data_IF_765165563185
#
_entry.id   IF_765165563185
#
_cell.length_a   1.000
_cell.length_b   1.000
_cell.length_c   1.000
_cell.angle_alpha   90.00
_cell.angle_beta   90.00
_cell.angle_gamma   90.00
#
_symmetry.space_group_name_H-M   'P 1'
#
loop_
_entity.id
_entity.type
_entity.pdbx_description
1 polymer ?
#
# COMPACT_ATOMS: atom_id res chain seq x y z
N UNK A 1 37.28 4.55 0.07
CA UNK A 1 36.07 4.31 0.05
C UNK A 1 34.88 5.09 0.77
N UNK A 2 33.45 5.15 -0.13
CA UNK A 2 32.30 6.03 -0.09
C UNK A 2 31.19 5.31 -0.55
N UNK A 3 30.07 5.74 0.27
CA UNK A 3 28.66 5.21 -0.16
C UNK A 3 27.59 6.76 -0.15
N UNK A 4 27.61 6.83 -1.19
CA UNK A 4 26.79 7.62 -1.60
C UNK A 4 25.75 7.25 -2.19
N UNK A 5 25.91 6.11 -3.14
CA UNK A 5 25.02 5.45 -3.82
C UNK A 5 23.58 5.38 -3.03
N UNK A 6 22.39 5.18 -3.46
CA UNK A 6 21.33 4.61 -2.76
C UNK A 6 21.18 3.31 -2.39
N UNK A 7 21.95 2.47 -3.05
CA UNK A 7 22.31 0.93 -2.23
C UNK A 7 23.19 1.11 -1.15
N UNK A 8 23.55 2.36 -0.75
CA UNK A 8 25.38 2.23 0.40
C UNK A 8 26.26 0.97 -0.18
N UNK A 9 26.64 0.84 -1.25
CA UNK A 9 27.41 -0.10 -2.02
C UNK A 9 28.66 1.11 -1.96
N UNK A 10 29.87 0.22 -1.68
CA UNK A 10 31.30 0.53 -1.48
C UNK A 10 31.83 1.36 -3.30
N UNK A 11 31.81 2.27 -3.24
CA UNK A 11 32.75 3.25 -4.30
C UNK A 11 34.27 3.09 -4.09
N UNK A 12 34.79 2.25 -5.04
CA UNK A 12 36.16 2.78 -4.52
C UNK A 12 36.59 3.59 -5.26
N UNK A 13 37.90 4.34 -4.97
CA UNK A 13 38.67 5.29 -5.42
C UNK A 13 40.11 4.51 -6.52
N UNK A 14 40.46 5.48 -7.17
CA UNK A 14 41.78 4.65 -7.70
C UNK A 14 43.05 4.72 -7.12
N UNK A 15 43.68 3.15 -6.92
CA UNK A 15 44.48 2.89 -5.72
C UNK A 15 43.47 2.72 -4.32
N UNK A 16 41.82 2.49 -4.25
CA UNK A 16 41.38 1.73 -3.00
C UNK A 16 41.92 0.52 -3.13
N UNK A 17 42.05 -0.05 -1.99
CA UNK A 17 41.65 -1.93 -1.95
C UNK A 17 42.61 -2.41 -2.33
N UNK A 18 43.94 -2.40 -2.79
CA UNK A 18 44.66 -2.79 -3.11
C UNK A 18 45.20 -4.18 -2.18
N UNK A 19 44.87 -5.05 -3.30
CA UNK A 19 44.65 -6.27 -2.79
C UNK A 19 43.57 -7.25 -1.75
N UNK A 20 42.69 -6.05 -1.53
CA UNK A 20 41.31 -6.46 -1.23
C UNK A 20 39.93 -6.23 -2.21
N UNK A 21 40.15 -5.61 -3.64
CA UNK A 21 38.99 -4.98 -4.55
C UNK A 21 38.25 -6.29 -4.86
N UNK A 22 38.77 -7.63 -4.62
CA UNK A 22 37.85 -8.73 -4.89
C UNK A 22 37.20 -8.87 -4.21
N UNK A 23 37.38 -8.80 -2.88
CA UNK A 23 36.30 -8.84 -1.72
C UNK A 23 34.96 -8.22 -1.84
N UNK A 24 35.92 -6.91 -1.95
CA UNK A 24 34.81 -5.52 -2.27
C UNK A 24 33.69 -5.71 -3.27
N UNK A 25 34.31 -5.59 -4.01
CA UNK A 25 33.27 -6.29 -5.53
C UNK A 25 32.31 -7.37 -5.34
N UNK A 26 32.70 -8.64 -4.77
CA UNK A 26 31.81 -9.68 -4.44
C UNK A 26 30.90 -9.15 -3.46
N UNK A 27 31.31 -8.39 -2.33
CA UNK A 27 30.04 -7.72 -1.41
C UNK A 27 29.10 -6.99 -1.82
N UNK A 28 29.65 -5.66 -3.01
CA UNK A 28 28.78 -5.03 -3.69
C UNK A 28 27.68 -5.54 -3.76
N UNK A 29 28.53 -7.16 -5.34
CA UNK A 29 27.07 -7.90 -6.25
C UNK A 29 26.68 -8.80 -5.01
N UNK A 30 26.85 -9.26 -3.72
CA UNK A 30 25.93 -9.68 -2.89
C UNK A 30 24.73 -8.55 -1.99
N UNK A 31 25.34 -7.38 -2.12
CA UNK A 31 24.06 -6.56 -1.73
C UNK A 31 23.22 -6.01 -2.57
N UNK A 32 24.02 -5.77 -4.40
CA UNK A 32 22.76 -6.14 -5.07
C UNK A 32 21.55 -7.20 -5.57
N UNK A 33 22.40 -7.96 -4.85
CA UNK A 33 21.42 -9.54 -4.92
C UNK A 33 20.38 -9.00 -3.55
N UNK A 34 20.45 -8.66 -2.46
CA UNK A 34 20.30 -8.33 -1.48
C UNK A 34 19.19 -7.18 -1.91
N UNK A 35 19.59 -6.50 -2.38
CA UNK A 35 18.22 -5.55 -3.11
C UNK A 35 17.32 -5.97 -3.50
N UNK A 36 17.36 -7.04 -4.48
CA UNK A 36 15.91 -7.55 -4.93
C UNK A 36 15.45 -8.60 -4.18
N UNK A 37 15.64 -8.18 -2.68
CA UNK A 37 15.68 -9.84 -2.18
C UNK A 37 14.46 -9.34 -1.18
N UNK A 38 14.26 -10.37 -0.07
CA UNK A 38 13.31 -10.21 0.76
C UNK A 38 14.29 -10.46 2.31
N UNK A 39 13.48 -8.98 2.93
CA UNK A 39 14.13 -8.80 4.47
C UNK A 39 13.15 -8.65 5.53
N UNK A 40 13.07 -9.32 6.62
CA UNK A 40 12.61 -8.98 7.82
C UNK A 40 12.78 -8.08 8.96
N UNK A 41 12.75 -7.63 9.68
CA UNK A 41 12.92 -6.46 10.42
C UNK A 41 12.26 -6.74 11.84
N UNK A 42 12.74 -6.99 12.80
CA UNK A 42 12.08 -7.27 14.08
C UNK A 42 12.21 -5.47 14.84
N UNK A 43 10.76 -5.04 15.45
CA UNK A 43 10.68 -3.46 15.87
C UNK A 43 10.48 -4.48 17.56
N UNK A 44 11.75 -3.69 18.34
CA UNK A 44 11.27 -4.05 19.62
C UNK A 44 9.90 -3.85 20.01
N UNK A 45 9.41 -4.54 21.43
CA UNK A 45 8.08 -4.36 21.82
C UNK A 45 7.79 -3.59 22.45
N UNK A 46 6.59 -2.96 22.07
CA UNK A 46 6.24 -1.53 22.49
C UNK A 46 6.48 -0.39 22.05
N UNK A 47 7.22 -0.31 21.49
CA UNK A 47 8.40 1.01 20.68
C UNK A 47 7.64 1.64 19.95
N UNK A 48 7.51 2.81 20.17
CA UNK A 48 6.85 4.12 19.46
C UNK A 48 7.67 4.76 18.75
N UNK A 49 9.23 4.17 18.38
CA UNK A 49 9.79 4.75 17.48
C UNK A 49 10.67 3.89 17.05
N UNK A 50 11.20 3.77 15.62
CA UNK A 50 12.27 2.39 15.56
C UNK A 50 13.46 3.06 14.01
N UNK A 51 14.36 2.99 13.89
CA UNK A 51 15.18 2.93 12.86
C UNK A 51 15.44 2.36 11.87
N UNK A 52 15.09 2.02 10.82
CA UNK A 52 15.56 1.12 9.77
C UNK A 52 16.92 1.65 8.86
N UNK A 53 18.12 1.07 9.02
CA UNK A 53 19.58 1.51 8.73
C UNK A 53 19.53 0.78 6.97
N UNK A 54 19.81 1.25 6.01
CA UNK A 54 20.41 0.84 4.88
C UNK A 54 21.99 1.06 5.40
N UNK A 55 22.68 0.16 5.73
CA UNK A 55 24.00 -0.22 6.17
C UNK A 55 25.26 0.09 4.98
N UNK A 56 25.77 0.90 5.56
CA UNK A 56 27.60 1.18 4.50
C UNK A 56 28.40 0.09 4.10
N UNK A 57 28.14 -0.88 2.68
CA UNK A 57 28.69 -1.53 2.55
C UNK A 57 28.69 -3.35 3.38
N UNK A 58 27.50 -3.38 4.36
CA UNK A 58 27.51 -4.30 4.82
C UNK A 58 25.35 -4.92 4.90
N UNK A 59 25.54 -6.27 5.12
CA UNK A 59 24.12 -6.57 5.13
C UNK A 59 23.33 -6.03 5.73
N UNK A 60 22.06 -5.83 5.40
CA UNK A 60 21.01 -5.17 6.26
C UNK A 60 19.20 -5.80 5.54
N UNK A 61 18.51 -5.77 6.66
CA UNK A 61 17.27 -5.98 6.06
C UNK A 61 16.30 -5.05 4.96
N UNK A 62 16.65 -3.26 5.31
CA UNK A 62 16.22 -2.42 4.99
C UNK A 62 16.76 -2.21 3.51
N UNK A 63 17.61 -2.58 2.98
CA UNK A 63 18.17 -3.01 1.58
C UNK A 63 17.35 -3.78 0.57
N UNK A 64 16.84 -4.56 1.32
CA UNK A 64 15.75 -5.62 -0.01
C UNK A 64 14.56 -4.62 -0.30
N UNK A 65 13.99 -5.06 -1.16
CA UNK A 65 13.07 -5.08 -2.14
C UNK A 65 11.62 -4.81 -1.12
N UNK A 66 11.58 -6.43 -0.73
CA UNK A 66 10.03 -6.42 -0.08
C UNK A 66 10.67 -6.60 1.77
N UNK A 67 10.00 -5.72 2.77
CA UNK A 67 10.34 -5.23 3.69
C UNK A 67 9.39 -5.84 4.53
N UNK A 68 9.52 -6.94 5.42
CA UNK A 68 8.33 -7.54 6.01
C UNK A 68 8.96 -6.82 7.65
N UNK A 69 8.19 -5.60 8.90
CA UNK A 69 8.28 -5.57 9.79
C UNK A 69 7.50 -6.53 10.90
N UNK A 70 7.85 -6.83 12.32
CA UNK A 70 7.51 -8.08 12.68
C UNK A 70 7.88 -7.22 14.34
N UNK A 71 7.52 -7.94 15.32
CA UNK A 71 7.27 -7.65 16.36
C UNK A 71 5.85 -7.28 17.53
N UNK A 72 5.78 -7.01 18.55
CA UNK A 72 4.13 -6.72 18.83
C UNK A 72 4.31 -5.06 19.20
N UNK A 73 3.36 -4.41 19.13
CA UNK A 73 2.68 -3.32 18.98
C UNK A 73 1.39 -2.64 20.24
N UNK A 74 1.62 -2.17 21.01
CA UNK A 74 0.79 -1.20 22.04
C UNK A 74 -0.36 0.58 21.27
N UNK A 75 0.89 0.66 20.67
CA UNK A 75 0.52 2.10 19.99
C UNK A 75 1.21 2.00 18.64
N UNK A 76 1.16 2.73 17.86
CA UNK A 76 1.43 3.26 16.19
C UNK A 76 2.81 3.70 16.56
N UNK A 77 3.84 2.99 15.55
CA UNK A 77 5.55 3.06 15.74
C UNK A 77 5.45 3.89 14.41
N UNK A 78 6.20 5.07 14.57
CA UNK A 78 7.02 5.86 13.71
C UNK A 78 8.51 5.20 13.49
N UNK A 79 8.31 4.33 12.09
CA UNK A 79 9.75 3.93 11.29
C UNK A 79 10.67 4.76 10.78
N UNK A 80 11.77 5.25 10.89
CA UNK A 80 12.85 5.97 10.17
C UNK A 80 13.43 5.53 9.55
N UNK A 81 13.52 5.44 8.03
CA UNK A 81 14.64 4.92 7.23
C UNK A 81 15.75 5.89 7.00
N UNK A 82 16.70 5.49 7.77
CA UNK A 82 17.61 5.77 7.00
C UNK A 82 18.97 5.46 6.37
N UNK A 83 19.79 6.19 5.68
CA UNK A 83 20.33 7.62 5.86
C UNK A 83 19.20 8.15 5.01
N UNK A 84 18.71 9.79 5.60
CA UNK A 84 17.50 10.22 5.01
C UNK A 84 18.22 10.61 3.31
N UNK A 85 19.33 10.47 2.89
CA UNK A 85 19.64 10.66 1.26
C UNK A 85 19.44 9.47 0.72
N UNK A 86 18.49 8.37 0.58
CA UNK A 86 18.56 7.20 -0.12
C UNK A 86 16.63 7.24 -0.72
N UNK A 87 17.03 7.24 -2.06
CA UNK A 87 15.82 7.39 -2.94
C UNK A 87 15.62 5.85 -3.31
N UNK A 88 14.72 5.00 -3.05
CA UNK A 88 14.69 3.57 -3.31
C UNK A 88 12.89 3.24 -3.30
N UNK A 89 12.86 1.95 -3.89
CA UNK A 89 11.27 1.64 -3.82
C UNK A 89 11.61 0.31 -2.78
N UNK A 90 10.41 0.27 -2.16
CA UNK A 90 9.81 -0.83 -1.38
C UNK A 90 8.91 -1.38 -1.31
N UNK A 91 7.86 -2.45 -0.97
CA UNK A 91 7.25 -3.08 -0.84
C UNK A 91 7.19 -3.61 0.57
N UNK A 92 6.48 -2.59 1.26
CA UNK A 92 6.68 -2.83 3.00
C UNK A 92 5.02 -3.35 3.46
N UNK A 93 5.63 -4.56 4.29
CA UNK A 93 4.80 -5.01 5.20
C UNK A 93 3.95 -4.71 6.34
N UNK A 94 3.80 -4.66 6.90
CA UNK A 94 2.97 -4.62 8.43
C UNK A 94 2.63 -5.65 9.04
N UNK A 95 3.56 -6.50 9.22
CA UNK A 95 3.17 -7.83 10.21
C UNK A 95 3.83 -8.37 11.47
N UNK A 96 3.45 -6.49 12.35
CA UNK A 96 3.32 -6.71 13.55
C UNK A 96 2.29 -6.96 13.93
N UNK A 97 2.09 -7.78 15.49
CA UNK A 97 0.76 -7.82 16.07
C UNK A 97 0.73 -6.61 17.50
N UNK A 98 -1.17 -6.65 17.50
CA UNK A 98 -1.27 -5.81 18.48
C UNK A 98 -2.02 -4.42 18.21
N UNK A 99 -2.48 -5.29 16.15
CA UNK A 99 -3.34 -4.21 15.67
C UNK A 99 -2.96 -2.72 15.41
N UNK A 100 -1.82 -2.89 15.54
CA UNK A 100 -1.15 -0.85 15.06
C UNK A 100 -0.51 -0.81 13.91
N UNK A 101 -0.48 0.59 13.67
CA UNK A 101 -0.10 1.03 12.64
C UNK A 101 1.18 0.85 12.60
N UNK A 102 1.87 0.88 11.36
CA UNK A 102 3.57 1.34 11.60
C UNK A 102 3.30 2.61 10.43
N UNK A 103 4.16 3.89 10.70
CA UNK A 103 4.14 5.05 9.95
C UNK A 103 5.67 5.01 9.50
N UNK A 104 5.86 5.02 8.05
CA UNK A 104 6.99 5.15 7.22
C UNK A 104 7.45 6.55 7.05
N UNK A 105 8.43 6.92 7.59
CA UNK A 105 9.36 8.44 8.03
C UNK A 105 11.14 8.06 6.87
N UNK A 106 10.95 9.10 6.44
CA UNK A 106 12.45 9.14 6.05
C UNK A 106 13.34 10.34 6.86
N UNK A 107 12.58 11.60 6.64
CA UNK A 107 12.78 12.82 7.03
C UNK A 107 11.43 14.02 7.34
N UNK A 108 11.84 15.29 7.50
CA UNK A 108 10.61 16.11 7.92
C UNK A 108 9.56 15.79 6.93
N UNK A 109 9.32 15.55 5.63
CA UNK A 109 8.44 15.38 4.53
C UNK A 109 7.18 14.73 5.16
N UNK A 110 6.48 13.89 4.26
CA UNK A 110 5.12 13.13 3.97
C UNK A 110 5.67 11.99 4.67
N UNK A 111 4.90 11.15 5.84
CA UNK A 111 5.13 10.13 5.87
C UNK A 111 4.01 9.17 5.52
N UNK A 112 4.29 7.62 5.10
CA UNK A 112 3.27 6.75 4.98
C UNK A 112 2.59 5.98 5.76
N UNK A 113 1.47 5.92 6.19
CA UNK A 113 0.82 5.06 7.44
C UNK A 113 0.31 3.51 6.48
N UNK A 114 1.06 2.35 7.49
CA UNK A 114 0.73 1.09 6.86
C UNK A 114 0.03 0.15 7.68
N UNK A 115 -1.72 0.01 7.83
CA UNK A 115 -2.19 -0.61 8.63
C UNK A 115 -2.05 -2.56 8.67
N UNK A 116 -1.86 -3.23 10.17
CA UNK A 116 -2.03 -3.91 10.61
C UNK A 116 -2.64 -5.20 9.55
N UNK A 117 -1.37 -6.07 8.82
CA UNK A 117 -1.77 -6.75 8.12
C UNK A 117 -1.93 -6.36 6.75
N UNK A 118 -1.36 -4.85 6.38
CA UNK A 118 -1.31 -4.49 4.64
C UNK A 118 0.20 -4.52 4.33
N UNK A 119 0.16 -4.34 2.90
CA UNK A 119 1.31 -4.38 2.55
C UNK A 119 1.15 -2.99 1.37
N UNK A 120 2.14 -1.68 1.53
CA UNK A 120 1.99 -1.05 0.79
C UNK A 120 3.16 -0.69 -0.42
N UNK A 121 3.43 -0.52 -1.80
CA UNK A 121 4.38 -0.26 -2.54
C UNK A 121 4.94 1.23 -2.48
N UNK A 122 5.72 1.53 -2.11
CA UNK A 122 6.47 2.83 -1.14
C UNK A 122 7.82 3.45 -1.52
N UNK A 123 7.86 4.52 -1.87
CA UNK A 123 9.30 5.33 -2.60
C UNK A 123 10.01 6.19 -1.71
N UNK A 124 10.78 6.59 -1.35
CA UNK A 124 11.50 7.72 -0.67
C UNK A 124 12.34 8.25 -1.92
N UNK A 125 12.00 10.01 -1.49
CA UNK A 125 12.88 11.28 -2.59
C UNK A 125 14.01 11.34 -2.26
N UNK A 126 15.08 10.78 -1.18
CA UNK A 126 15.75 10.88 -0.60
C UNK A 126 16.56 11.70 -0.35
N UNK A 127 15.53 13.20 0.13
CA UNK A 127 16.02 15.21 -0.06
C UNK A 127 16.37 15.70 1.03
N UNK A 128 17.36 13.95 1.69
CA UNK A 128 17.64 15.02 3.25
C UNK A 128 16.99 14.91 3.96
N UNK A 129 16.97 16.57 4.84
CA UNK A 129 16.59 16.74 6.15
C UNK A 129 14.65 16.98 6.15
N UNK A 130 14.46 17.11 4.44
CA UNK A 130 12.76 17.19 3.55
C UNK A 130 12.89 16.43 3.52
N UNK A 131 13.31 15.30 3.18
CA UNK A 131 12.95 13.61 2.78
C UNK A 131 11.68 13.57 3.19
N UNK A 132 11.16 12.83 1.91
CA UNK A 132 9.29 12.35 2.01
C UNK A 132 9.61 10.99 1.73
N UNK A 133 8.36 10.63 2.28
CA UNK A 133 7.88 8.94 1.92
C UNK A 133 6.55 8.79 0.79
N UNK A 134 6.39 8.33 0.08
CA UNK A 134 5.46 8.32 -1.30
C UNK A 134 4.66 7.33 -1.52
N UNK A 135 3.31 6.98 -1.41
CA UNK A 135 2.84 6.19 -1.92
C UNK A 135 3.01 5.72 -3.52
N UNK A 136 3.25 4.45 -3.86
CA UNK A 136 3.97 4.45 -5.54
C UNK A 136 2.20 4.20 -5.91
N UNK A 137 1.15 4.04 -5.49
CA UNK A 137 0.01 3.40 -5.92
C UNK A 137 -0.91 4.84 -5.22
N UNK A 138 -0.60 5.79 -4.80
CA UNK A 138 -1.75 6.86 -4.77
C UNK A 138 -2.30 7.65 -5.63
N UNK A 139 -2.02 7.06 -6.74
CA UNK A 139 -2.59 7.77 -8.38
C UNK A 139 -2.59 6.78 -9.05
N UNK A 140 -2.48 5.71 -8.92
CA UNK A 140 -2.21 4.25 -9.89
C UNK A 140 -3.69 4.49 -11.13
N UNK A 141 -3.26 4.83 -12.32
CA UNK A 141 -4.02 4.51 -13.43
C UNK A 141 -3.55 3.68 -14.11
N UNK A 142 -4.99 2.57 -14.53
CA UNK A 142 -4.81 1.48 -15.09
C UNK A 142 -5.18 1.42 -16.63
N UNK A 143 -5.07 0.47 -17.45
CA UNK A 143 -6.24 0.41 -18.60
C UNK A 143 -7.27 -0.32 -18.31
N UNK A 144 -6.48 -1.83 -17.43
CA UNK A 144 -7.49 -2.85 -17.59
C UNK A 144 -7.24 -3.05 -15.62
N UNK A 145 -8.06 -3.30 -14.62
CA UNK A 145 -8.21 -4.05 -13.49
C UNK A 145 -8.81 -4.67 -13.50
N UNK A 146 -8.09 -6.53 -12.89
CA UNK A 146 -8.82 -7.52 -13.02
C UNK A 146 -8.69 -7.73 -11.67
N UNK A 147 -9.73 -8.06 -10.62
CA UNK A 147 -9.73 -8.12 -9.22
C UNK A 147 -10.07 -10.20 -9.35
N UNK A 148 -9.63 -10.82 -8.65
CA UNK A 148 -9.74 -12.67 -8.85
C UNK A 148 -10.49 -12.67 -7.48
N UNK A 149 -10.54 -12.32 -6.88
CA UNK A 149 -11.79 -12.07 -5.38
C UNK A 149 -12.54 -11.11 -5.18
N UNK A 150 -12.35 -10.38 -3.99
CA UNK A 150 -12.89 -9.45 -3.52
C UNK A 150 -12.90 -8.11 -4.20
N UNK A 151 -13.17 -6.78 -4.35
CA UNK A 151 -12.82 -5.19 -4.33
C UNK A 151 -13.24 -4.58 -3.27
N UNK A 152 -12.30 -4.37 -2.23
CA UNK A 152 -13.15 -3.62 -1.36
C UNK A 152 -12.42 -1.77 -1.83
N UNK A 153 -14.09 -0.92 -1.40
CA UNK A 153 -13.81 0.52 -2.36
C UNK A 153 -13.84 1.38 -1.00
N UNK A 154 -13.18 1.69 -0.10
CA UNK A 154 -13.60 2.28 1.36
C UNK A 154 -14.42 3.51 1.35
N UNK A 155 -13.96 4.02 0.58
CA UNK A 155 -14.86 6.03 -0.17
C UNK A 155 -15.99 5.63 -1.58
N UNK A 156 -15.83 6.28 -2.31
CA UNK A 156 -16.54 6.51 -3.51
C UNK A 156 -15.68 5.58 -4.33
N UNK A 157 -16.81 4.79 -4.80
CA UNK A 157 -16.85 4.77 -6.45
C UNK A 157 -17.59 4.74 -7.22
N UNK A 158 -17.14 5.43 -8.39
CA UNK A 158 -17.23 6.34 -9.88
C UNK A 158 -16.78 5.43 -10.49
N UNK A 159 -18.09 5.40 -11.35
CA UNK A 159 -17.98 4.86 -12.49
C UNK A 159 -19.07 5.18 -13.59
N UNK A 160 -18.29 5.94 -14.40
CA UNK A 160 -18.44 6.54 -15.35
C UNK A 160 -19.07 6.32 -16.93
N UNK A 161 -19.09 4.91 -16.98
CA UNK A 161 -19.75 3.80 -17.50
C UNK A 161 -20.63 3.22 -17.01
N UNK A 162 -20.93 1.98 -18.11
CA UNK A 162 -21.90 0.78 -17.67
C UNK A 162 -21.44 0.11 -16.68
N UNK A 163 -22.16 -0.81 -15.66
CA UNK A 163 -22.31 -1.71 -14.09
C UNK A 163 -23.19 -2.70 -15.11
N UNK A 164 -22.37 -3.83 -15.44
CA UNK A 164 -23.14 -5.27 -15.71
C UNK A 164 -22.54 -6.10 -14.77
N UNK A 165 -23.52 -6.24 -13.68
CA UNK A 165 -23.42 -7.71 -12.39
C UNK A 165 -24.00 -8.77 -13.23
N UNK A 166 -23.67 -9.94 -12.78
CA UNK A 166 -24.33 -11.39 -13.31
C UNK A 166 -24.49 -11.93 -12.07
N UNK A 167 -24.82 -11.02 -10.40
CA UNK A 167 -24.92 -11.42 -9.53
C UNK A 167 -25.84 -10.67 -8.99
N UNK A 168 -26.34 -10.60 -7.98
CA UNK A 168 -27.10 -9.73 -6.97
C UNK A 168 -26.62 -8.66 -6.62
N UNK A 169 -27.19 -7.37 -6.20
CA UNK A 169 -26.66 -6.68 -5.58
C UNK A 169 -27.47 -6.66 -4.62
N UNK A 170 -26.37 -5.92 -2.94
CA UNK A 170 -27.41 -5.55 -2.12
C UNK A 170 -27.00 -4.15 -1.53
N UNK A 171 -28.11 -3.66 -1.18
CA UNK A 171 -27.91 -1.89 -0.76
C UNK A 171 -28.65 -2.09 0.46
N UNK A 172 -27.43 -1.59 1.69
CA UNK A 172 -27.74 -1.54 3.09
C UNK A 172 -28.68 0.36 3.06
N UNK A 173 -28.44 0.89 1.96
CA UNK A 173 -29.08 2.48 2.15
C UNK A 173 -29.87 2.65 1.40
N UNK A 174 -30.06 3.99 0.58
CA UNK A 174 -30.79 4.74 -0.35
C UNK A 174 -29.95 4.61 -1.51
N UNK A 175 -31.53 4.15 -2.56
CA UNK A 175 -30.89 4.12 -3.84
C UNK A 175 -31.94 5.27 -4.52
N UNK A 176 -30.77 5.31 -5.85
CA UNK A 176 -31.52 6.67 -6.43
C UNK A 176 -31.04 6.88 -8.05
N UNK A 177 -32.48 6.27 -8.34
CA UNK A 177 -32.20 6.08 -9.75
C UNK A 177 -33.19 6.58 -10.65
N UNK A 178 -32.99 7.39 -11.34
CA UNK A 178 -33.24 8.28 -12.50
C UNK A 178 -34.24 7.80 -13.40
N UNK A 179 -34.17 6.10 -13.72
CA UNK A 179 -34.98 5.30 -14.91
C UNK A 179 -34.93 4.14 -13.99
N UNK A 180 -35.57 3.22 -14.22
CA UNK A 180 -35.48 1.72 -13.59
C UNK A 180 -37.11 1.58 -14.53
N UNK A 181 -35.99 0.10 -15.20
CA UNK A 181 -36.68 -0.95 -16.08
C UNK A 181 -36.40 -2.18 -15.30
N UNK A 182 -37.49 -2.95 -14.85
CA UNK A 182 -37.76 -4.27 -14.57
C UNK A 182 -38.18 -5.31 -15.53
N UNK A 183 -37.79 -6.61 -15.77
CA UNK A 183 -37.81 -7.51 -16.55
C UNK A 183 -38.81 -8.45 -15.65
N UNK A 184 -38.29 -8.19 -14.55
CA UNK A 184 -38.98 -9.19 -13.54
C UNK A 184 -40.05 -9.08 -12.55
N UNK A 185 -40.33 -10.02 -11.17
CA UNK A 185 -41.37 -9.33 -10.33
C UNK A 185 -40.90 -8.86 -9.53
N UNK A 186 -41.68 -7.55 -8.84
CA UNK A 186 -41.03 -6.63 -7.91
C UNK A 186 -41.76 -7.23 -6.41
N UNK A 187 -40.84 -7.83 -5.85
CA UNK A 187 -41.64 -7.54 -4.11
C UNK A 187 -41.02 -6.46 -3.42
N UNK A 188 -42.05 -6.42 -2.31
CA UNK A 188 -41.69 -4.66 -1.28
C UNK A 188 -42.05 -5.13 -0.07
N UNK A 189 -41.47 -5.37 1.28
CA UNK A 189 -41.27 -5.58 2.32
C UNK A 189 -42.45 -4.07 2.81
N UNK A 190 -42.52 -3.37 2.43
CA UNK A 190 -43.55 -1.80 2.92
C UNK A 190 -44.24 -1.10 1.96
N UNK A 191 -44.43 -0.06 2.08
CA UNK A 191 -45.46 0.51 0.83
C UNK A 191 -44.89 1.35 -0.15
N UNK A 192 -45.36 0.76 -1.38
CA UNK A 192 -44.83 1.88 -2.22
C UNK A 192 -45.07 3.51 -2.71
N UNK A 193 -44.79 4.33 -2.65
CA UNK A 193 -45.21 5.38 -2.84
C UNK A 193 -44.64 5.95 -4.47
N UNK A 194 -46.09 6.48 -4.90
CA UNK A 194 -45.76 6.96 -6.31
C UNK A 194 -46.64 8.55 -6.16
N UNK A 195 -45.83 9.28 -7.17
CA UNK A 195 -46.56 10.63 -6.69
C UNK A 195 -46.36 11.14 -8.56
N UNK A 196 -46.65 10.19 -9.25
CA UNK A 196 -47.40 10.16 -10.72
C UNK A 196 -48.31 9.22 -10.50
N UNK A 197 -48.61 8.94 -12.15
CA UNK A 197 -50.03 8.20 -13.07
C UNK A 197 -49.09 6.71 -12.74
N UNK A 198 -50.02 5.58 -12.25
CA UNK A 198 -49.56 4.15 -12.01
C UNK A 198 -50.52 3.85 -13.35
N UNK A 199 -49.97 3.53 -14.29
CA UNK A 199 -50.34 2.67 -15.38
C UNK A 199 -49.74 1.15 -15.98
N UNK A 200 -51.13 0.57 -15.95
CA UNK A 200 -50.83 -0.98 -16.14
C UNK A 200 -51.46 -1.44 -17.19
N UNK A 201 -50.56 -2.47 -18.26
CA UNK A 201 -51.09 -2.99 -19.10
C UNK A 201 -52.25 -3.96 -19.33
N UNK A 202 -52.46 -4.42 -17.79
CA UNK A 202 -53.18 -5.66 -17.29
C UNK A 202 -53.59 -5.19 -16.01
N UNK A 203 -54.49 -6.12 -15.04
CA UNK A 203 -54.82 -5.62 -14.23
C UNK A 203 -54.13 -5.35 -12.52
N UNK A 204 -54.33 -3.94 -12.30
CA UNK A 204 -53.84 -3.67 -11.14
C UNK A 204 -54.88 -4.10 -10.16
N UNK A 205 -54.92 -4.79 -8.56
CA UNK A 205 -55.24 -5.69 -8.06
C UNK A 205 -55.22 -4.82 -6.74
N UNK A 206 -56.01 -3.95 -5.85
CA UNK A 206 -55.62 -3.86 -4.63
C UNK A 206 -56.34 -4.35 -3.93
N UNK A 207 -55.53 -5.32 -2.76
CA UNK A 207 -56.76 -5.83 -1.51
C UNK A 207 -57.11 -4.71 -0.76
N UNK A 208 -58.11 -4.62 -0.18
CA UNK A 208 -58.46 -3.41 0.53
C UNK A 208 -58.52 -3.88 2.14
#
# INVERSE_FOLDING_TARGET
STYVNDLRLNEMGTGDASGSWGTVTNTNLELIAEAFSYGTEGITTNADTHTTTVADGATDPGRSMFLKYTGTLDSACTITIAPNTISKLWFIENATSGSQNIIISQGSGANITIPPGDTKVVYSDGAGSGAAMVDAFASLSVVDLKVQDDLTVTDDLIVNGDIDLEGSIDVNGTTNLDVVDIDGAVDMASTLQVDGAITGSSTINGVG
#
